data_IF_897886489617
#
_entry.id   IF_897886489617
#
_cell.length_a   1.000
_cell.length_b   1.000
_cell.length_c   1.000
_cell.angle_alpha   90.00
_cell.angle_beta   90.00
_cell.angle_gamma   90.00
#
_symmetry.space_group_name_H-M   'P 1'
#
loop_
_entity.id
_entity.type
_entity.pdbx_description
1 polymer ?
#
# COMPACT_ATOMS: atom_id res chain seq x y z
N UNK A 1 27.28 -8.74 -5.67
CA UNK A 1 28.07 -8.38 -4.49
C UNK A 1 26.96 -8.18 -3.52
N UNK A 2 26.79 -8.58 -2.20
CA UNK A 2 25.94 -8.62 -1.22
C UNK A 2 25.93 -7.72 -0.50
N UNK A 3 24.99 -6.50 -0.50
CA UNK A 3 25.01 -5.12 0.30
C UNK A 3 25.05 -5.35 2.07
N UNK A 4 25.67 -4.65 2.16
CA UNK A 4 25.39 -3.95 3.66
C UNK A 4 24.48 -3.91 4.33
N UNK A 5 23.74 -4.18 5.25
CA UNK A 5 22.22 -4.14 5.48
C UNK A 5 21.75 -2.47 5.78
N UNK A 6 22.70 -1.69 6.52
CA UNK A 6 22.72 -0.13 6.03
C UNK A 6 22.40 0.67 5.05
N UNK A 7 22.78 -0.32 3.56
CA UNK A 7 22.30 -0.02 1.94
C UNK A 7 21.07 -0.45 1.57
N UNK A 8 21.02 -1.53 2.20
CA UNK A 8 19.81 -2.41 1.48
C UNK A 8 18.35 -2.18 2.04
N UNK A 9 17.77 -1.53 1.04
CA UNK A 9 16.57 -0.73 0.94
C UNK A 9 15.01 -1.79 1.14
N UNK A 10 14.32 -1.93 2.12
CA UNK A 10 13.40 -2.35 2.14
C UNK A 10 11.62 -1.49 1.98
N UNK A 11 11.33 -1.89 0.75
CA UNK A 11 9.72 -1.26 0.69
C UNK A 11 8.79 -2.10 1.08
N UNK A 12 7.87 -1.71 2.18
CA UNK A 12 6.95 -2.22 2.87
C UNK A 12 5.41 -1.81 1.78
N UNK A 13 5.07 -2.56 1.20
CA UNK A 13 3.89 -2.31 0.39
C UNK A 13 2.45 -2.42 1.42
N UNK A 14 1.20 -1.95 1.45
CA UNK A 14 0.12 -2.19 1.87
C UNK A 14 -0.95 -1.99 1.13
N UNK A 15 -1.27 -2.77 0.27
CA UNK A 15 -2.60 -2.86 -0.40
C UNK A 15 -3.74 -2.68 0.26
N UNK A 16 -4.29 -1.36 0.75
CA UNK A 16 -4.92 -0.90 1.52
C UNK A 16 -6.58 -0.54 0.88
N UNK A 17 -7.45 -0.90 1.07
CA UNK A 17 -8.67 -0.34 0.89
C UNK A 17 -8.91 1.24 0.82
N UNK A 18 -9.69 1.41 0.02
CA UNK A 18 -9.94 3.50 0.28
C UNK A 18 -10.42 3.74 1.36
N UNK A 19 -9.88 4.55 1.99
CA UNK A 19 -10.25 5.32 3.41
C UNK A 19 -10.43 4.37 4.53
N UNK A 20 -9.73 3.14 4.46
CA UNK A 20 -9.91 2.11 5.42
C UNK A 20 -8.91 2.86 6.44
N UNK A 21 -9.03 3.60 7.37
CA UNK A 21 -7.74 4.21 8.45
C UNK A 21 -7.57 3.35 9.45
N UNK A 22 -7.37 2.47 9.33
CA UNK A 22 -7.17 1.38 10.17
C UNK A 22 -5.31 0.92 10.29
N UNK A 23 -4.52 1.49 11.38
CA UNK A 23 -3.19 1.00 10.69
C UNK A 23 -2.90 -0.39 10.99
N UNK A 24 -2.41 -1.41 9.89
CA UNK A 24 -1.98 -2.45 9.92
C UNK A 24 -1.06 -2.82 10.63
N UNK A 25 -1.09 -3.98 11.87
CA UNK A 25 0.07 -3.88 12.88
C UNK A 25 1.20 -4.63 12.17
N UNK A 26 0.75 -5.24 11.42
CA UNK A 26 2.19 -6.38 10.67
C UNK A 26 3.06 -4.79 10.06
N UNK A 27 2.70 -4.15 9.47
CA UNK A 27 3.58 -3.00 8.69
C UNK A 27 4.58 -2.14 9.93
N UNK A 28 3.98 -2.22 11.20
CA UNK A 28 4.11 -1.51 12.28
C UNK A 28 5.08 -2.50 12.83
N UNK A 29 5.06 -3.51 12.91
CA UNK A 29 5.93 -4.80 13.42
C UNK A 29 7.33 -4.86 12.49
N UNK A 30 6.90 -4.98 10.95
CA UNK A 30 7.89 -5.20 10.09
C UNK A 30 8.97 -3.69 9.73
N UNK A 31 8.13 -3.00 10.03
CA UNK A 31 9.21 -1.89 10.13
C UNK A 31 9.85 -1.79 11.48
N UNK A 32 9.48 -1.92 12.84
CA UNK A 32 10.40 -1.74 13.80
C UNK A 32 11.57 -3.00 13.55
N UNK A 33 11.25 -4.36 12.99
CA UNK A 33 12.09 -4.86 13.27
C UNK A 33 13.20 -5.07 12.25
N UNK A 34 12.71 -4.48 11.28
CA UNK A 34 13.54 -4.16 9.88
C UNK A 34 14.97 -2.86 10.25
N UNK A 35 13.94 -1.89 10.74
CA UNK A 35 15.10 -0.90 10.94
C UNK A 35 16.02 -1.01 12.37
N UNK A 36 15.72 -2.00 13.39
CA UNK A 36 16.20 -2.22 14.62
C UNK A 36 17.28 -3.15 14.02
N UNK A 37 17.18 -3.73 13.25
CA UNK A 37 18.44 -5.03 12.51
C UNK A 37 19.06 -4.13 11.53
N UNK A 38 18.90 -2.61 11.31
CA UNK A 38 19.74 -1.89 10.76
C UNK A 38 19.59 -1.56 9.07
N UNK A 39 18.34 -2.18 8.62
CA UNK A 39 17.82 -1.95 6.79
C UNK A 39 17.33 -0.53 6.89
N UNK A 40 17.66 -0.07 5.82
CA UNK A 40 16.40 1.15 5.68
C UNK A 40 15.31 0.42 4.73
N UNK A 41 14.15 0.88 5.61
CA UNK A 41 13.00 1.07 5.46
C UNK A 41 11.86 2.14 5.01
N UNK A 42 11.26 1.86 3.94
CA UNK A 42 10.19 2.92 3.93
C UNK A 42 8.71 1.90 3.30
N UNK A 43 7.72 3.25 3.02
CA UNK A 43 6.38 2.51 3.18
C UNK A 43 5.37 2.99 1.55
N UNK A 44 4.97 2.41 0.83
CA UNK A 44 4.17 3.19 0.29
C UNK A 44 2.46 2.14 0.64
N UNK A 45 1.21 3.29 0.85
CA UNK A 45 0.49 3.26 1.96
C UNK A 45 -0.96 3.57 0.45
N UNK A 46 -1.60 2.63 0.08
CA UNK A 46 -2.52 2.66 -0.89
C UNK A 46 -4.08 3.52 -0.07
N UNK A 47 -3.82 3.50 1.04
CA UNK A 47 -5.28 4.11 1.72
C UNK A 47 -6.11 5.48 1.32
N UNK A 48 -4.75 6.58 0.88
CA UNK A 48 -5.76 7.75 0.36
C UNK A 48 -5.92 7.61 -1.18
N UNK A 49 -5.76 6.24 -2.37
CA UNK A 49 -5.83 6.30 -3.08
C UNK A 49 -7.54 5.64 -3.47
N UNK A 50 -8.10 6.94 -3.91
CA UNK A 50 -9.86 6.40 -4.78
C UNK A 50 -9.31 6.17 -5.70
N UNK A 51 -9.95 4.53 -6.21
CA UNK A 51 -9.96 4.83 -7.90
C UNK A 51 -11.07 5.54 -8.43
N UNK A 52 -10.94 5.65 -9.62
CA UNK A 52 -12.04 6.56 -10.33
C UNK A 52 -13.65 5.44 -10.62
N UNK A 53 -13.17 4.46 -10.59
CA UNK A 53 -14.12 3.30 -11.03
C UNK A 53 -14.72 2.84 -10.31
N UNK A 54 -14.50 2.93 -8.60
CA UNK A 54 -15.44 1.86 -7.95
C UNK A 54 -16.77 2.21 -7.56
N UNK A 55 -17.45 1.28 -7.48
CA UNK A 55 -19.00 1.65 -7.13
C UNK A 55 -19.13 1.78 -5.72
N UNK A 56 -18.17 2.18 -4.81
CA UNK A 56 -18.30 2.84 -3.76
C UNK A 56 -17.72 3.97 -3.46
N UNK A 57 -18.28 4.75 -4.01
CA UNK A 57 -18.45 5.89 -3.58
C UNK A 57 -18.61 6.83 -2.68
N UNK A 58 -18.86 7.55 -1.86
CA UNK A 58 -19.33 7.66 -0.50
C UNK A 58 -20.54 7.82 -0.42
N UNK A 59 -21.23 8.26 -1.72
CA UNK A 59 -22.90 8.23 -1.86
C UNK A 59 -23.84 6.86 -1.83
N UNK A 60 -22.62 5.93 -2.17
CA UNK A 60 -23.60 4.54 -2.09
C UNK A 60 -23.43 3.83 -0.16
N UNK A 61 -22.43 4.23 0.06
CA UNK A 61 -22.31 4.21 1.53
C UNK A 61 -23.20 4.75 2.49
N UNK A 62 -23.79 6.00 2.05
CA UNK A 62 -24.47 7.45 2.66
C UNK A 62 -26.05 6.31 2.30
N UNK A 63 -26.14 6.05 1.24
CA UNK A 63 -27.48 5.40 0.78
C UNK A 63 -27.82 4.15 1.44
N UNK A 64 -26.52 3.26 2.11
CA UNK A 64 -27.07 1.89 2.42
C UNK A 64 -26.48 1.73 4.02
N UNK A 65 -25.59 2.53 4.27
CA UNK A 65 -25.55 2.85 6.11
C UNK A 65 -26.79 3.88 7.10
N UNK A 66 -27.41 4.55 5.65
CA UNK A 66 -28.51 6.01 6.60
C UNK A 66 -27.45 6.75 7.33
N UNK A 67 -25.82 7.03 6.82
CA UNK A 67 -25.42 7.50 7.60
C UNK A 67 -25.59 9.17 7.06
N UNK A 68 -24.87 10.35 7.80
CA UNK A 68 -24.88 11.33 6.99
C UNK A 68 -24.33 12.29 5.73
N UNK A 69 -24.53 13.09 5.26
CA UNK A 69 -23.86 13.53 4.03
C UNK A 69 -22.04 13.33 5.13
N UNK A 70 -21.01 13.45 4.27
CA UNK A 70 -19.55 13.75 4.69
C UNK A 70 -18.99 14.01 4.00
N UNK A 71 -17.85 14.73 3.85
CA UNK A 71 -16.54 14.95 2.42
C UNK A 71 -15.25 14.43 3.37
N UNK A 72 -15.11 13.40 2.68
CA UNK A 72 -13.40 12.61 2.83
C UNK A 72 -12.15 13.79 3.41
N UNK A 73 -12.32 14.85 2.36
CA UNK A 73 -11.09 16.02 2.46
C UNK A 73 -11.47 16.49 3.98
N UNK A 74 -13.28 17.37 3.95
CA UNK A 74 -13.41 18.52 4.87
C UNK A 74 -13.45 17.57 6.09
N UNK A 75 -13.97 16.46 6.25
CA UNK A 75 -14.51 15.74 7.34
C UNK A 75 -13.42 15.03 8.16
N UNK A 76 -12.55 14.41 7.30
CA UNK A 76 -11.13 13.35 7.98
C UNK A 76 -10.04 14.23 7.54
N UNK A 77 -9.98 15.35 6.74
CA UNK A 77 -8.52 16.08 6.86
C UNK A 77 -7.36 14.77 5.31
N UNK A 78 -8.21 14.15 5.18
CA UNK A 78 -7.41 13.39 4.12
C UNK A 78 -7.52 13.70 2.47
N UNK A 79 -6.36 13.77 1.77
CA UNK A 79 -5.97 14.25 0.63
C UNK A 79 -6.14 12.99 -0.32
N UNK A 80 -7.56 13.12 -0.94
CA UNK A 80 -7.23 11.77 -1.73
C UNK A 80 -6.83 11.68 -3.23
N UNK A 81 -6.01 11.24 -3.58
CA UNK A 81 -5.37 10.26 -4.69
C UNK A 81 -6.26 9.60 -5.69
N UNK A 82 -5.74 9.71 -6.78
CA UNK A 82 -6.31 8.80 -7.71
C UNK A 82 -5.32 8.23 -8.84
N UNK A 83 -3.95 8.49 -8.68
CA UNK A 83 -3.29 8.13 -9.69
C UNK A 83 -2.08 7.25 -8.88
N UNK A 84 -2.62 6.05 -8.84
CA UNK A 84 -2.15 4.69 -7.57
C UNK A 84 -0.78 4.52 -8.87
N UNK A 85 -1.24 3.79 -9.63
CA UNK A 85 -0.31 2.78 -10.41
C UNK A 85 1.18 3.82 -10.76
N UNK A 86 0.70 4.90 -11.27
CA UNK A 86 1.74 5.78 -11.69
C UNK A 86 3.02 6.35 -10.71
N UNK A 87 2.07 7.20 -9.36
CA UNK A 87 2.73 7.09 -7.96
C UNK A 87 3.72 5.75 -7.79
N UNK A 88 2.84 4.49 -7.39
CA UNK A 88 3.60 3.35 -7.12
C UNK A 88 4.79 3.72 -8.09
N UNK A 89 5.08 3.54 -9.22
CA UNK A 89 6.01 3.33 -10.50
C UNK A 89 6.62 4.18 -9.72
N UNK A 90 6.44 5.73 -9.96
CA UNK A 90 7.47 6.38 -9.50
C UNK A 90 8.21 6.61 -8.36
N UNK A 91 7.31 6.05 -7.32
CA UNK A 91 8.33 6.01 -5.66
C UNK A 91 9.08 4.60 -6.03
N UNK A 92 8.64 3.32 -6.36
CA UNK A 92 10.08 2.29 -6.74
C UNK A 92 11.10 2.51 -7.66
N UNK A 93 11.18 3.71 -8.39
CA UNK A 93 12.23 3.53 -9.34
C UNK A 93 13.07 5.23 -8.28
N UNK A 94 12.31 5.75 -7.83
CA UNK A 94 12.86 6.74 -6.93
C UNK A 94 13.61 6.19 -5.86
N UNK A 95 13.13 5.19 -5.27
CA UNK A 95 13.28 4.82 -3.80
C UNK A 95 14.46 3.96 -4.26
N UNK A 96 14.22 2.94 -4.90
CA UNK A 96 15.26 1.95 -5.99
C UNK A 96 15.65 0.99 -4.36
N UNK A 97 14.36 0.09 -4.11
CA UNK A 97 14.28 -1.08 -2.93
C UNK A 97 14.92 -2.15 -3.82
N UNK A 98 15.74 -3.07 -2.93
CA UNK A 98 16.23 -4.26 -3.05
C UNK A 98 15.21 -5.28 -2.69
N UNK A 99 14.24 -5.17 -2.05
CA UNK A 99 13.28 -6.46 -1.49
C UNK A 99 11.41 -5.21 -1.24
N UNK A 100 10.56 -6.07 -1.95
CA UNK A 100 9.60 -5.06 -1.88
C UNK A 100 8.82 -6.26 -0.88
N UNK A 101 8.03 -5.84 -0.18
CA UNK A 101 7.28 -6.70 0.89
C UNK A 101 5.72 -6.26 0.46
N UNK A 102 4.74 -7.20 0.20
CA UNK A 102 3.41 -6.80 -0.04
C UNK A 102 2.66 -7.24 1.07
N UNK A 103 1.81 -6.38 1.93
CA UNK A 103 0.95 -7.78 2.98
C UNK A 103 -0.37 -7.05 2.23
N UNK A 104 -0.94 -8.43 2.19
CA UNK A 104 -1.98 -8.68 0.87
C UNK A 104 -3.21 -9.30 1.81
N UNK A 105 -4.04 -8.71 2.02
CA UNK A 105 -5.69 -9.14 2.30
C UNK A 105 -6.32 -9.43 1.10
N UNK A 106 -7.47 -10.03 0.70
CA UNK A 106 -8.41 -11.14 0.20
C UNK A 106 -9.29 -10.08 -1.00
N UNK A 107 -9.43 -8.59 -0.52
CA UNK A 107 -10.35 -7.62 -1.24
C UNK A 107 -9.37 -6.90 -1.59
N UNK A 108 -7.73 -6.58 -1.51
CA UNK A 108 -6.97 -5.87 -2.07
C UNK A 108 -6.43 -6.76 -3.18
N UNK A 109 -6.64 -7.94 -3.59
CA UNK A 109 -5.94 -8.89 -4.15
C UNK A 109 -5.25 -8.21 -5.29
N UNK A 110 -6.39 -8.06 -6.13
CA UNK A 110 -6.45 -7.61 -8.07
C UNK A 110 -5.82 -6.27 -7.58
N UNK A 111 -6.19 -5.65 -6.86
CA UNK A 111 -4.99 -4.19 -6.66
C UNK A 111 -3.72 -4.43 -6.77
N UNK A 112 -2.80 -5.66 -5.93
CA UNK A 112 -1.93 -6.04 -5.64
C UNK A 112 -1.58 -6.82 -7.13
N UNK A 113 -1.86 -7.41 -7.73
CA UNK A 113 -1.34 -7.66 -9.01
C UNK A 113 -1.44 -6.51 -9.74
N UNK A 114 -2.40 -5.75 -10.36
CA UNK A 114 -2.07 -5.02 -11.01
C UNK A 114 -0.82 -3.85 -10.19
N UNK A 115 -0.81 -3.83 -8.98
CA UNK A 115 0.88 -2.68 -8.97
C UNK A 115 1.60 -3.88 -8.97
N UNK A 116 1.60 -5.11 -8.53
CA UNK A 116 2.83 -6.05 -9.11
C UNK A 116 3.82 -5.54 -10.57
N UNK A 117 2.15 -5.51 -11.88
CA UNK A 117 2.35 -5.68 -13.14
C UNK A 117 3.03 -4.33 -13.08
N UNK A 118 2.55 -3.28 -12.62
CA UNK A 118 3.30 -1.42 -13.03
C UNK A 118 4.67 -1.51 -12.71
N UNK A 119 5.24 -2.33 -11.81
CA UNK A 119 6.91 -2.55 -12.23
C UNK A 119 7.58 -3.40 -12.47
N UNK A 120 6.58 -4.79 -13.45
CA UNK A 120 7.40 -5.55 -13.90
C UNK A 120 8.48 -5.59 -14.31
N UNK A 121 8.98 -4.38 -14.70
CA UNK A 121 10.52 -3.85 -15.40
C UNK A 121 11.18 -3.61 -15.12
N UNK A 122 10.87 -3.95 -13.15
CA UNK A 122 11.93 -3.27 -11.92
C UNK A 122 12.42 -4.66 -11.25
N UNK A 123 13.87 -4.89 -12.01
CA UNK A 123 14.87 -5.92 -11.22
C UNK A 123 15.05 -5.74 -9.56
N UNK A 124 13.99 -6.58 -8.62
CA UNK A 124 14.25 -6.83 -7.29
C UNK A 124 13.37 -7.79 -6.94
N UNK A 125 13.77 -8.43 -5.57
CA UNK A 125 12.93 -9.55 -4.59
C UNK A 125 11.63 -8.99 -4.67
N UNK A 126 10.38 -9.58 -4.58
CA UNK A 126 9.09 -9.13 -4.47
C UNK A 126 8.57 -10.41 -3.60
N UNK A 127 7.96 -10.14 -2.40
CA UNK A 127 7.79 -10.99 -1.68
C UNK A 127 6.64 -10.82 -1.37
N UNK A 128 4.98 -11.38 -1.32
CA UNK A 128 3.88 -11.45 -0.58
C UNK A 128 3.69 -11.99 0.38
N UNK A 129 3.14 -11.41 1.44
CA UNK A 129 2.48 -12.20 2.62
C UNK A 129 1.00 -11.62 3.04
N UNK A 130 0.31 -12.36 4.49
CA UNK A 130 -0.64 -11.92 4.55
C UNK A 130 -1.55 -13.14 4.43
N UNK A 131 -2.81 -13.06 4.74
CA UNK A 131 -3.91 -13.87 5.21
C UNK A 131 -4.31 -14.72 3.75
N UNK A 132 -4.25 -14.12 2.52
CA UNK A 132 -4.42 -14.59 1.21
C UNK A 132 -3.23 -15.82 0.44
N UNK A 133 -1.68 -15.34 0.84
CA UNK A 133 -0.97 -16.23 0.42
C UNK A 133 -0.62 -17.47 1.25
N UNK A 134 -1.49 -17.04 2.38
CA UNK A 134 -1.02 -18.88 3.63
C UNK A 134 -2.21 -19.77 3.68
N UNK A 135 -3.08 -19.45 2.71
CA UNK A 135 -4.65 -20.01 2.98
C UNK A 135 -4.65 -21.03 1.83
#
# INVERSE_FOLDING_TARGET
MIKAKKDFKILLVYPNLPLMLVPPLSIAIFTGLFKKAGYKVDLFDTTSYVPSETSTSPQNRTLYLQARDFSDEDDLGVTIKTNLYSDYKKKVFEYKPDLIIYSIVEDAFTKSLNMMDAIKDYDCVKISGGVLPSA
#
